data_IF_320375522014
#
_entry.id   IF_320375522014
#
_cell.length_a   1.000
_cell.length_b   1.000
_cell.length_c   1.000
_cell.angle_alpha   90.00
_cell.angle_beta   90.00
_cell.angle_gamma   90.00
#
_symmetry.space_group_name_H-M   'P 1'
#
loop_
_entity.id
_entity.type
_entity.pdbx_description
1 polymer ?
#
# COMPACT_ATOMS: atom_id res chain seq x y z
N UNK A 1 10.03 6.29 8.13
CA UNK A 1 9.85 5.30 9.79
C UNK A 1 10.37 3.99 9.69
N UNK A 2 10.55 3.21 8.77
CA UNK A 2 11.47 2.20 8.55
C UNK A 2 12.66 2.48 8.87
N UNK A 3 13.39 3.57 8.23
CA UNK A 3 14.81 4.46 8.59
C UNK A 3 15.21 4.55 10.18
N UNK A 4 14.02 5.13 10.70
CA UNK A 4 13.37 5.14 12.45
C UNK A 4 14.09 4.05 12.97
N UNK A 5 13.81 2.79 12.44
CA UNK A 5 13.90 1.10 13.24
C UNK A 5 12.54 0.79 13.24
N UNK A 6 11.39 1.40 13.42
CA UNK A 6 10.40 0.71 13.12
C UNK A 6 10.19 -0.57 12.77
N UNK A 7 9.64 -1.62 13.25
CA UNK A 7 9.37 -3.22 12.60
C UNK A 7 8.12 -3.39 12.49
N UNK A 8 7.25 -3.04 13.56
CA UNK A 8 6.13 -3.35 13.63
C UNK A 8 4.81 -2.23 13.37
N UNK A 9 3.92 -2.44 12.59
CA UNK A 9 2.97 -1.34 11.76
C UNK A 9 1.92 -1.89 12.08
N UNK A 10 0.32 -1.45 12.61
CA UNK A 10 -0.52 -1.78 12.47
C UNK A 10 -1.88 -0.12 11.49
N UNK A 11 -2.45 -1.30 11.25
CA UNK A 11 -3.05 -0.63 9.57
C UNK A 11 -4.89 -1.20 10.38
N UNK A 12 -5.49 -0.04 11.14
CA UNK A 12 -6.86 0.11 11.40
C UNK A 12 -7.78 0.44 10.25
N UNK A 13 -8.67 -0.45 9.93
CA UNK A 13 -9.72 0.19 8.86
C UNK A 13 -11.23 0.08 9.18
N UNK A 14 -11.62 0.51 10.87
CA UNK A 14 -12.48 0.07 11.42
C UNK A 14 -13.40 1.81 10.61
N UNK A 15 -12.80 2.68 10.10
CA UNK A 15 -13.11 4.06 9.44
C UNK A 15 -13.06 4.00 8.44
N UNK A 16 -12.12 2.81 7.68
CA UNK A 16 -11.64 3.13 6.28
C UNK A 16 -13.28 2.57 5.29
N UNK A 17 -13.91 3.60 4.58
CA UNK A 17 -14.44 3.39 3.83
C UNK A 17 -14.74 3.04 2.38
N UNK A 18 -13.40 3.08 1.86
CA UNK A 18 -12.82 2.57 0.63
C UNK A 18 -11.45 2.67 0.25
N UNK A 19 -10.85 1.63 -0.28
CA UNK A 19 -9.63 1.73 -0.58
C UNK A 19 -9.19 1.68 -2.29
N UNK A 20 -8.84 2.35 -2.37
CA UNK A 20 -8.27 2.54 -3.98
C UNK A 20 -7.00 1.70 -4.38
N UNK A 21 -6.16 1.73 -5.44
CA UNK A 21 -5.05 0.60 -5.63
C UNK A 21 -3.98 1.66 -5.40
N UNK A 22 -3.40 2.58 -5.18
CA UNK A 22 -2.82 4.03 -4.21
C UNK A 22 -2.43 3.55 -2.82
N UNK A 23 -3.76 3.24 -2.05
CA UNK A 23 -4.12 2.78 -1.12
C UNK A 23 -3.44 1.61 -0.51
N UNK A 24 -3.52 0.21 -1.07
CA UNK A 24 -3.67 -0.70 -1.41
C UNK A 24 -2.00 -0.70 -2.09
N UNK A 25 -1.54 -0.65 -2.85
CA UNK A 25 -0.24 -0.56 -3.24
C UNK A 25 0.62 0.57 -2.89
N UNK A 26 0.68 1.45 -1.91
CA UNK A 26 1.07 1.49 -1.12
C UNK A 26 1.31 0.90 0.38
N UNK A 27 0.29 -0.03 0.83
CA UNK A 27 0.24 -1.05 2.08
C UNK A 27 1.32 -2.35 1.34
N UNK A 28 1.36 -2.60 0.26
CA UNK A 28 2.08 -3.27 -0.41
C UNK A 28 3.65 -2.99 -0.17
N UNK A 29 3.63 -1.84 -0.86
CA UNK A 29 5.55 -1.51 -0.75
C UNK A 29 5.53 -1.68 0.36
N UNK A 30 5.04 -1.19 1.45
CA UNK A 30 5.65 -1.06 3.07
C UNK A 30 6.20 -2.28 3.38
N UNK A 31 5.02 -3.08 2.86
CA UNK A 31 4.84 -4.91 3.93
C UNK A 31 6.32 -5.57 2.85
N UNK A 32 6.63 -5.11 1.51
CA UNK A 32 7.73 -5.85 1.14
C UNK A 32 8.68 -4.97 1.58
N UNK A 33 9.08 -4.30 1.75
CA UNK A 33 10.19 -3.52 2.70
C UNK A 33 10.35 -4.01 3.62
N UNK A 34 9.56 -3.88 4.51
CA UNK A 34 9.26 -4.98 5.89
C UNK A 34 10.03 -6.45 6.40
N UNK A 35 9.26 -7.16 5.01
CA UNK A 35 9.74 -8.47 4.31
C UNK A 35 11.17 -8.67 3.88
N UNK A 36 12.16 -7.67 3.46
CA UNK A 36 13.06 -7.37 3.01
C UNK A 36 13.95 -7.33 4.47
N UNK A 37 13.52 -6.89 5.34
CA UNK A 37 14.32 -6.79 6.98
C UNK A 37 13.93 -7.74 7.31
N UNK A 38 13.69 -8.84 7.75
CA UNK A 38 13.74 -10.37 8.01
C UNK A 38 12.70 -10.15 9.52
N UNK A 39 12.59 -9.21 9.82
CA UNK A 39 11.73 -9.12 11.17
C UNK A 39 10.52 -7.94 11.59
N UNK A 40 10.50 -7.66 10.22
CA UNK A 40 9.16 -6.84 10.23
C UNK A 40 7.89 -7.54 9.94
N UNK A 41 6.32 -6.21 10.46
CA UNK A 41 5.21 -6.86 9.98
C UNK A 41 4.29 -5.95 10.15
N UNK A 42 3.49 -6.31 9.22
CA UNK A 42 2.39 -5.32 8.85
C UNK A 42 1.03 -6.06 8.96
N UNK A 43 0.68 -5.32 10.30
CA UNK A 43 -1.12 -6.01 10.59
C UNK A 43 -2.00 -5.13 10.17
N UNK A 44 -2.98 -6.02 9.83
CA UNK A 44 -4.63 -4.70 9.33
C UNK A 44 -5.53 -5.75 10.26
N UNK A 45 -6.39 -4.15 11.42
CA UNK A 45 -6.99 -4.93 11.97
C UNK A 45 -8.40 -4.09 11.72
N UNK A 46 -9.83 -4.40 12.22
CA UNK A 46 -10.84 -3.94 11.65
C UNK A 46 -11.39 -4.27 10.15
N UNK A 47 -10.76 -5.93 9.28
CA UNK A 47 -11.03 -5.22 8.10
C UNK A 47 -11.94 -6.04 7.86
N UNK A 48 -13.33 -5.13 7.17
CA UNK A 48 -14.84 -5.72 6.87
C UNK A 48 -14.57 -7.11 5.71
N UNK A 49 -15.34 -7.66 5.65
CA UNK A 49 -15.55 -8.30 4.61
C UNK A 49 -15.11 -8.05 3.14
N UNK A 50 -15.46 -7.46 2.65
CA UNK A 50 -15.13 -6.29 1.18
C UNK A 50 -13.97 -5.99 0.86
N UNK A 51 -13.45 -5.27 2.03
CA UNK A 51 -11.51 -5.46 2.45
C UNK A 51 -10.99 -6.09 2.07
N UNK A 52 -11.34 -7.08 3.09
CA UNK A 52 -10.70 -8.78 2.79
C UNK A 52 -10.48 -9.45 1.71
N UNK A 53 -11.68 -9.16 1.17
CA UNK A 53 -11.91 -9.68 -0.62
C UNK A 53 -11.48 -9.48 -1.48
N UNK A 54 -11.12 -8.01 -1.15
CA UNK A 54 -10.31 -6.91 -2.52
C UNK A 54 -8.85 -7.22 -2.32
N UNK A 55 -7.99 -7.41 -0.66
CA UNK A 55 -6.79 -7.67 -0.17
C UNK A 55 -6.40 -9.00 -1.05
N UNK A 56 -6.91 -10.14 -0.57
CA UNK A 56 -6.63 -11.44 -0.65
C UNK A 56 -7.06 -11.51 -2.17
N UNK A 57 -8.01 -10.94 -3.41
CA UNK A 57 -8.26 -11.38 -4.20
C UNK A 57 -7.05 -10.08 -5.07
N UNK A 58 -5.87 -9.34 -4.60
CA UNK A 58 -4.94 -8.81 -4.72
C UNK A 58 -3.66 -9.24 -4.70
N UNK A 59 -3.92 -10.55 -3.96
CA UNK A 59 -2.82 -11.96 -3.05
C UNK A 59 -2.07 -10.61 -2.08
N UNK A 60 -2.41 -10.22 -1.42
CA UNK A 60 -1.77 -9.30 -0.26
C UNK A 60 -1.85 -9.86 1.22
N UNK A 61 -2.77 -11.00 1.25
CA UNK A 61 -3.00 -11.94 2.14
C UNK A 61 -1.97 -13.06 2.44
N UNK A 62 -0.80 -12.96 1.28
CA UNK A 62 -0.01 -13.47 1.38
C UNK A 62 1.08 -12.70 2.09
N UNK A 63 1.33 -11.50 2.21
CA UNK A 63 2.27 -10.60 2.69
C UNK A 63 2.05 -9.64 3.96
N UNK A 64 1.08 -9.72 4.74
CA UNK A 64 0.82 -8.82 5.38
C UNK A 64 -0.69 -10.22 6.64
N UNK A 65 -0.44 -9.76 7.92
CA UNK A 65 -1.36 -10.41 8.77
C UNK A 65 -2.26 -9.76 8.57
N UNK A 66 -3.77 -10.49 8.09
CA UNK A 66 -5.60 -9.96 7.53
C UNK A 66 -5.91 -10.26 9.34
N UNK A 67 -6.62 -9.18 10.05
CA UNK A 67 -7.25 -9.57 11.02
C UNK A 67 -8.84 -9.50 10.95
N UNK A 68 -9.56 -10.45 10.75
CA UNK A 68 -11.16 -9.77 10.82
C UNK A 68 -11.66 -10.00 12.40
N UNK A 69 -11.75 -8.53 12.54
CA UNK A 69 -12.54 -8.50 14.04
C UNK A 69 -12.14 -9.27 15.44
N UNK A 70 -11.43 -8.45 16.31
CA UNK A 70 -11.40 -8.67 17.90
C UNK A 70 -9.46 -8.90 18.52
N UNK A 71 -9.04 -9.03 17.49
CA UNK A 71 -8.11 -8.53 18.41
C UNK A 71 -7.99 -7.28 18.14
N UNK A 72 -7.43 -7.05 19.62
CA UNK A 72 -7.03 -5.91 20.19
C UNK A 72 -5.65 -5.83 19.55
N UNK A 73 -5.92 -4.47 18.50
CA UNK A 73 -4.42 -3.96 18.51
C UNK A 73 -3.74 -3.86 19.33
N UNK A 74 -2.38 -4.35 19.01
CA UNK A 74 -1.14 -4.40 20.15
C UNK A 74 -1.02 -2.72 20.66
N UNK A 75 -0.74 -2.59 21.58
CA UNK A 75 -0.32 -0.85 22.39
C UNK A 75 0.87 -0.38 21.44
N UNK A 76 0.10 0.19 20.24
CA UNK A 76 1.34 0.80 19.41
C UNK A 76 0.63 2.64 20.02
N UNK A 77 2.17 3.04 19.70
CA UNK A 77 1.94 4.66 20.09
C UNK A 77 0.94 4.96 19.09
N UNK A 78 -0.23 5.63 18.87
CA UNK A 78 -0.69 6.20 17.45
C UNK A 78 0.19 7.20 17.48
N UNK A 79 0.58 6.72 15.96
CA UNK A 79 1.64 8.21 14.93
C UNK A 79 -0.36 9.28 15.26
N UNK A 80 0.53 10.59 15.41
CA UNK A 80 -0.20 11.50 15.17
C UNK A 80 -0.39 11.97 13.76
N UNK A 81 -1.68 12.09 13.28
CA UNK A 81 -1.81 12.49 11.63
C UNK A 81 -0.84 13.89 11.61
N UNK A 82 0.18 13.23 10.64
CA UNK A 82 0.54 14.52 10.10
C UNK A 82 -0.24 15.17 9.48
N UNK A 83 -0.28 16.50 9.31
CA UNK A 83 -0.89 17.09 8.46
C UNK A 83 -1.44 16.83 6.88
N UNK A 84 -2.39 17.04 5.79
CA UNK A 84 -3.05 17.07 5.06
C UNK A 84 -2.27 16.90 4.12
N UNK A 85 -1.91 15.79 3.67
CA UNK A 85 -0.73 15.51 2.12
C UNK A 85 -1.08 17.15 1.67
N UNK A 86 -0.15 18.21 1.42
CA UNK A 86 -0.37 19.10 0.95
C UNK A 86 -0.23 18.63 -0.78
N UNK A 87 -1.04 19.27 -1.60
CA UNK A 87 -1.23 19.62 -3.06
C UNK A 87 0.25 18.53 -3.60
N UNK A 88 -0.23 17.38 -3.20
CA UNK A 88 1.25 16.59 -3.69
C UNK A 88 1.52 17.12 -5.74
N UNK A 89 2.49 17.04 -6.42
CA UNK A 89 2.46 17.64 -7.96
C UNK A 89 2.42 16.17 -8.58
N UNK A 90 1.56 16.78 -9.46
CA UNK A 90 0.45 15.75 -10.28
C UNK A 90 1.93 14.62 -10.61
N UNK A 91 3.06 14.85 -10.91
CA UNK A 91 4.32 13.87 -11.00
C UNK A 91 4.09 13.01 -9.87
N UNK A 92 4.40 13.21 -8.85
CA UNK A 92 4.60 12.90 -7.23
C UNK A 92 3.92 11.57 -6.89
N UNK A 93 2.68 12.29 -7.70
CA UNK A 93 1.31 11.16 -7.07
C UNK A 93 1.48 10.11 -8.53
N UNK A 94 1.68 10.18 -9.63
CA UNK A 94 1.76 9.60 -10.67
C UNK A 94 3.18 8.59 -10.55
N UNK A 95 4.27 9.08 -9.94
CA UNK A 95 5.44 8.26 -9.20
C UNK A 95 5.01 7.10 -8.35
N UNK A 96 4.08 7.66 -7.26
CA UNK A 96 3.76 6.78 -6.10
C UNK A 96 2.69 6.13 -6.40
N UNK A 97 1.59 6.28 -7.57
CA UNK A 97 0.89 4.78 -8.36
C UNK A 97 1.70 4.05 -8.71
N UNK A 98 2.70 4.33 -9.38
CA UNK A 98 3.41 3.22 -10.37
C UNK A 98 4.07 2.63 -9.29
N UNK A 99 4.70 2.80 -8.56
CA UNK A 99 5.14 2.26 -7.17
C UNK A 99 4.01 1.48 -6.34
N UNK A 100 3.10 1.13 -6.31
CA UNK A 100 2.06 1.30 -6.04
C UNK A 100 1.47 -0.38 -6.62
N UNK A 101 1.50 0.14 -8.22
CA UNK A 101 0.93 -1.07 -8.76
C UNK A 101 2.44 -1.92 -9.13
N UNK A 102 3.69 -1.24 -8.82
CA UNK A 102 4.38 -2.34 -9.39
C UNK A 102 4.52 -3.21 -7.72
N UNK A 103 4.58 -2.71 -6.59
CA UNK A 103 4.40 -3.55 -5.56
C UNK A 103 3.62 -4.44 -5.69
N UNK A 104 2.42 -4.08 -6.14
CA UNK A 104 1.38 -4.83 -6.47
C UNK A 104 1.90 -6.37 -7.00
N UNK A 105 2.10 -6.23 -8.52
CA UNK A 105 2.31 -6.86 -9.39
C UNK A 105 4.01 -7.79 -8.89
N UNK A 106 4.46 -7.76 -7.78
CA UNK A 106 5.62 -8.22 -6.91
C UNK A 106 5.08 -9.46 -5.93
N UNK A 107 3.79 -8.64 -5.42
CA UNK A 107 3.40 -9.40 -4.50
C UNK A 107 2.53 -10.49 -5.43
N UNK A 108 2.06 -10.47 -6.42
CA UNK A 108 1.08 -11.64 -7.32
C UNK A 108 1.41 -11.47 -8.36
N UNK A 109 2.16 -12.19 -9.63
CA UNK A 109 2.43 -12.15 -10.71
C UNK A 109 1.16 -11.77 -11.91
N UNK A 110 -0.04 -12.72 -11.31
CA UNK A 110 -1.19 -12.21 -11.73
C UNK A 110 -1.80 -10.36 -12.00
N UNK A 111 -1.08 -10.20 -11.30
CA UNK A 111 -1.34 -8.62 -11.20
C UNK A 111 -1.06 -7.74 -12.11
N UNK A 112 -0.17 -8.42 -12.90
CA UNK A 112 0.92 -7.98 -14.29
C UNK A 112 -0.44 -7.56 -15.62
N UNK A 113 -1.01 -8.71 -15.27
CA UNK A 113 -2.17 -8.56 -16.65
C UNK A 113 -3.27 -8.06 -16.29
N UNK A 114 -3.56 -7.64 -14.96
CA UNK A 114 -4.76 -6.89 -14.72
C UNK A 114 -4.20 -5.48 -14.90
N UNK A 115 -3.42 -5.06 -14.19
CA UNK A 115 -2.63 -3.14 -14.70
C UNK A 115 -1.71 -3.19 -15.20
N UNK A 116 -1.70 -4.10 -16.30
CA UNK A 116 -0.67 -3.38 -17.70
C UNK A 116 -1.28 -2.29 -18.03
N UNK A 117 -1.96 -2.09 -18.91
CA UNK A 117 -2.85 -0.76 -19.37
C UNK A 117 -2.57 0.25 -18.21
N UNK A 118 -2.31 0.70 -16.79
CA UNK A 118 -2.36 1.35 -16.14
C UNK A 118 -0.50 1.60 -15.65
N UNK A 119 -0.21 0.33 -15.88
CA UNK A 119 1.09 0.80 -15.52
C UNK A 119 1.83 1.64 -17.24
N UNK A 120 1.35 1.23 -17.86
CA UNK A 120 2.01 1.68 -19.37
C UNK A 120 1.45 3.03 -19.75
N UNK A 121 0.51 3.25 -18.92
CA UNK A 121 -0.01 4.70 -19.00
C UNK A 121 1.05 5.48 -17.89
N UNK A 122 0.83 4.94 -16.78
CA UNK A 122 1.50 6.00 -15.59
C UNK A 122 3.20 5.92 -16.13
N UNK A 123 4.06 5.17 -16.76
CA UNK A 123 5.72 5.04 -17.39
C UNK A 123 5.11 6.26 -18.54
N UNK A 124 4.47 6.37 -19.14
CA UNK A 124 4.16 7.20 -20.44
C UNK A 124 3.86 9.17 -19.92
N UNK A 125 3.40 8.74 -19.16
CA UNK A 125 2.89 10.42 -18.37
C UNK A 125 4.06 10.73 -17.99
N UNK A 126 4.55 9.78 -16.72
CA UNK A 126 6.09 10.57 -16.22
C UNK A 126 6.70 10.99 -17.36
N UNK A 127 7.12 9.90 -18.07
CA UNK A 127 8.14 10.24 -19.53
C UNK A 127 8.22 11.47 -20.08
N UNK A 128 6.33 11.77 -20.80
CA UNK A 128 6.15 13.18 -21.27
C UNK A 128 6.19 14.69 -20.06
N UNK A 129 6.17 14.08 -19.20
CA UNK A 129 6.47 15.04 -18.04
C UNK A 129 8.18 15.36 -17.92
N UNK A 130 8.74 14.45 -17.92
CA UNK A 130 10.39 14.38 -18.19
C UNK A 130 10.68 15.44 -19.37
N UNK A 131 10.29 14.73 -20.62
CA UNK A 131 10.39 15.76 -22.28
C UNK A 131 10.30 17.21 -21.96
N UNK A 132 9.14 17.58 -20.95
CA UNK A 132 8.56 19.16 -21.47
C UNK A 132 8.99 20.06 -20.82
N UNK A 133 10.14 20.13 -19.95
CA UNK A 133 11.06 20.47 -19.04
C UNK A 133 12.36 21.13 -20.06
#
# INVERSE_FOLDING_TARGET
MLDRGYREFVVDLAHCAMMDSTFMGTMASVALRLKELEQGHLHVVHCGNRSRELLSGLGLDHIFDIRANGATAPECKTLERGGALREERKRQRAETMLEAHEALCEAAPENLFRFKDVLEYLKQDLHHETTSK
#
